data_IF_538962246027
#
_entry.id   IF_538962246027
#
_cell.length_a   1.000
_cell.length_b   1.000
_cell.length_c   1.000
_cell.angle_alpha   90.00
_cell.angle_beta   90.00
_cell.angle_gamma   90.00
#
_symmetry.space_group_name_H-M   'P 1'
#
loop_
_entity.id
_entity.type
_entity.pdbx_description
1 polymer ?
#
# COMPACT_ATOMS: atom_id res chain seq x y z
N UNK A 1 5.89 -33.87 30.45
CA UNK A 1 6.14 -32.35 29.60
C UNK A 1 5.71 -32.15 28.05
N UNK A 2 4.90 -33.51 27.51
CA UNK A 2 5.14 -33.70 26.68
C UNK A 2 3.83 -33.51 25.76
N UNK A 3 2.55 -33.17 26.51
CA UNK A 3 1.48 -32.87 25.91
C UNK A 3 1.97 -30.90 25.34
N UNK A 4 2.90 -30.67 25.37
CA UNK A 4 3.56 -28.99 25.24
C UNK A 4 4.07 -29.11 24.04
N UNK A 5 5.15 -30.07 24.28
CA UNK A 5 5.93 -30.33 23.18
C UNK A 5 5.25 -30.62 21.79
N UNK A 6 4.27 -32.00 22.06
CA UNK A 6 2.97 -31.91 20.86
C UNK A 6 2.57 -30.79 20.70
N UNK A 7 1.76 -29.66 21.02
CA UNK A 7 1.31 -28.70 20.34
C UNK A 7 2.48 -28.06 19.71
N UNK A 8 3.48 -27.76 20.42
CA UNK A 8 4.76 -27.55 19.28
C UNK A 8 4.97 -28.03 18.34
N UNK A 9 5.28 -29.15 18.15
CA UNK A 9 5.07 -29.58 16.95
C UNK A 9 3.85 -29.53 16.08
N UNK A 10 2.76 -29.27 16.35
CA UNK A 10 1.25 -29.13 15.35
C UNK A 10 2.06 -27.60 14.62
N UNK A 11 2.32 -26.54 15.87
CA UNK A 11 2.59 -25.89 15.16
C UNK A 11 3.90 -25.51 14.54
N UNK A 12 5.06 -26.36 14.47
CA UNK A 12 6.12 -26.56 13.74
C UNK A 12 5.18 -26.75 12.34
N UNK A 13 4.90 -27.94 12.38
CA UNK A 13 3.40 -28.78 11.26
C UNK A 13 3.04 -27.74 10.13
N UNK A 14 2.22 -27.08 10.81
CA UNK A 14 1.37 -25.90 10.51
C UNK A 14 2.51 -24.78 9.63
N UNK A 15 3.59 -24.63 10.64
CA UNK A 15 4.40 -23.46 9.54
C UNK A 15 5.45 -24.09 8.74
N UNK A 16 5.92 -25.46 8.45
CA UNK A 16 6.90 -25.99 7.02
C UNK A 16 5.10 -25.79 6.34
N UNK A 17 3.41 -26.43 6.12
CA UNK A 17 2.84 -26.17 5.55
C UNK A 17 2.68 -25.12 5.21
N UNK A 18 2.51 -24.11 5.91
CA UNK A 18 2.72 -22.66 5.47
C UNK A 18 4.01 -22.12 4.37
N UNK A 19 5.44 -22.63 4.44
CA UNK A 19 6.55 -22.54 3.63
C UNK A 19 6.12 -23.27 2.26
N UNK A 20 5.65 -24.16 2.42
CA UNK A 20 5.58 -24.84 0.87
C UNK A 20 4.34 -24.25 0.13
N UNK A 21 3.53 -23.54 0.90
CA UNK A 21 2.67 -22.92 0.35
C UNK A 21 3.05 -21.21 0.28
N UNK A 22 4.08 -21.15 0.11
CA UNK A 22 4.96 -19.69 0.24
C UNK A 22 4.57 -18.56 0.62
N UNK A 23 4.21 -19.16 2.00
CA UNK A 23 3.44 -17.83 2.94
C UNK A 23 4.28 -17.59 4.43
N UNK A 24 5.63 -17.32 3.83
CA UNK A 24 6.64 -17.21 5.33
C UNK A 24 6.34 -15.82 5.96
N UNK A 25 5.29 -15.16 5.97
CA UNK A 25 4.93 -14.03 6.70
C UNK A 25 4.12 -14.52 7.69
N UNK A 26 3.12 -15.53 7.12
CA UNK A 26 2.40 -16.62 8.25
C UNK A 26 2.74 -17.76 9.08
N UNK A 27 3.93 -18.00 8.22
CA UNK A 27 4.81 -19.23 8.91
C UNK A 27 5.52 -18.84 9.91
N UNK A 28 5.93 -17.89 10.31
CA UNK A 28 6.66 -16.82 11.22
C UNK A 28 6.09 -16.84 12.32
N UNK A 29 4.43 -16.75 12.20
CA UNK A 29 3.52 -16.27 12.99
C UNK A 29 2.86 -18.01 13.93
N UNK A 30 3.08 -18.91 13.38
CA UNK A 30 3.18 -20.28 13.79
C UNK A 30 4.26 -21.06 14.27
N UNK A 31 5.93 -20.70 13.61
CA UNK A 31 6.75 -20.48 14.39
C UNK A 31 7.30 -20.02 16.06
N UNK A 32 6.53 -18.68 15.92
CA UNK A 32 6.12 -17.61 17.38
C UNK A 32 5.33 -18.53 18.33
N UNK A 33 4.65 -19.22 18.10
CA UNK A 33 3.79 -20.15 18.69
C UNK A 33 4.15 -21.09 19.10
N UNK A 34 4.91 -21.84 17.97
CA UNK A 34 5.96 -22.95 18.65
C UNK A 34 6.99 -22.58 19.69
N UNK A 35 7.58 -21.66 19.20
CA UNK A 35 8.76 -21.10 20.07
C UNK A 35 8.26 -20.64 21.58
N UNK A 36 7.01 -20.02 21.55
CA UNK A 36 6.40 -19.92 23.15
C UNK A 36 6.07 -20.80 23.62
N UNK A 37 5.86 -22.10 23.05
CA UNK A 37 5.98 -23.48 23.94
C UNK A 37 6.85 -24.25 24.30
N UNK A 38 7.98 -24.36 23.32
CA UNK A 38 8.97 -25.05 23.59
C UNK A 38 10.15 -24.15 23.03
N UNK A 39 11.11 -23.22 23.81
CA UNK A 39 11.74 -22.34 23.48
C UNK A 39 13.32 -22.55 23.48
N UNK A 40 13.44 -23.54 23.36
CA UNK A 40 14.89 -24.29 23.33
C UNK A 40 14.50 -25.60 21.44
N UNK A 41 13.49 -25.43 20.95
CA UNK A 41 13.78 -26.41 19.94
C UNK A 41 14.33 -25.61 18.86
N UNK A 42 15.80 -26.69 18.85
CA UNK A 42 16.53 -26.05 17.45
C UNK A 42 16.47 -26.38 15.49
N UNK A 43 15.37 -27.18 16.03
CA UNK A 43 14.81 -27.05 14.81
C UNK A 43 13.49 -26.32 14.28
N UNK A 44 12.98 -25.43 15.31
CA UNK A 44 11.71 -24.55 15.21
C UNK A 44 12.63 -23.26 15.41
N UNK A 45 13.71 -23.28 15.82
CA UNK A 45 14.73 -22.20 16.01
C UNK A 45 15.70 -21.79 14.23
N UNK A 46 15.96 -22.68 14.07
CA UNK A 46 16.46 -23.14 12.68
C UNK A 46 15.86 -22.55 11.18
N UNK A 47 14.39 -23.13 11.71
CA UNK A 47 13.30 -23.08 10.85
C UNK A 47 13.03 -21.00 10.85
N UNK A 48 12.85 -20.59 11.97
CA UNK A 48 12.82 -19.07 12.33
C UNK A 48 13.85 -18.57 11.15
N UNK A 49 15.11 -18.78 11.54
CA UNK A 49 16.06 -18.27 10.74
C UNK A 49 16.13 -18.27 9.49
N UNK A 50 15.70 -19.32 9.29
CA UNK A 50 15.39 -19.20 7.38
C UNK A 50 14.52 -18.75 7.01
N UNK A 51 13.17 -18.23 7.69
CA UNK A 51 12.16 -17.61 7.24
C UNK A 51 12.70 -16.17 7.31
N UNK A 52 13.45 -15.34 8.78
CA UNK A 52 13.97 -14.46 8.80
C UNK A 52 14.73 -14.11 7.66
N UNK A 53 15.59 -15.14 6.99
CA UNK A 53 16.86 -15.10 5.89
C UNK A 53 15.36 -14.59 5.06
N UNK A 54 14.68 -15.17 4.41
CA UNK A 54 13.98 -14.93 3.11
C UNK A 54 13.42 -13.46 3.45
N UNK A 55 13.03 -13.21 4.22
CA UNK A 55 12.29 -12.18 4.79
C UNK A 55 13.10 -10.65 4.97
N UNK A 56 14.25 -10.57 4.80
CA UNK A 56 15.66 -9.72 4.51
C UNK A 56 16.06 -9.53 5.86
N UNK A 57 15.64 -10.26 6.90
CA UNK A 57 16.02 -9.71 8.42
C UNK A 57 17.05 -9.96 9.26
N UNK A 58 18.13 -10.17 8.07
CA UNK A 58 19.42 -11.00 8.68
C UNK A 58 20.11 -10.96 10.04
N UNK A 59 19.66 -9.64 10.27
CA UNK A 59 19.82 -9.72 12.17
C UNK A 59 19.21 -11.01 12.76
N UNK A 60 17.70 -10.94 12.54
CA UNK A 60 17.14 -11.76 13.36
C UNK A 60 17.51 -13.29 12.71
N UNK A 61 17.70 -13.58 11.80
CA UNK A 61 18.06 -15.02 11.20
C UNK A 61 19.77 -15.30 11.55
N UNK A 62 20.28 -14.49 12.14
CA UNK A 62 21.81 -14.92 12.42
C UNK A 62 21.52 -14.71 14.28
N UNK A 63 20.41 -13.60 14.99
CA UNK A 63 20.28 -14.29 16.19
C UNK A 63 19.57 -15.84 16.68
N UNK A 64 18.50 -15.95 15.81
CA UNK A 64 18.16 -17.46 15.39
C UNK A 64 19.12 -18.56 15.31
N UNK A 65 19.93 -18.61 14.68
CA UNK A 65 21.00 -19.40 14.16
C UNK A 65 21.88 -19.52 15.15
N UNK A 66 22.29 -18.78 15.64
CA UNK A 66 23.32 -18.34 17.34
C UNK A 66 22.42 -19.21 18.34
N UNK A 67 21.35 -19.13 18.60
CA UNK A 67 20.67 -19.36 19.61
C UNK A 67 20.18 -21.04 19.60
N UNK A 68 20.26 -21.07 18.32
CA UNK A 68 19.92 -22.80 17.77
C UNK A 68 21.12 -23.51 18.27
N UNK A 69 21.83 -22.66 17.88
CA UNK A 69 23.81 -23.32 18.29
C UNK A 69 23.91 -23.87 19.85
N UNK A 70 23.56 -22.61 20.55
CA UNK A 70 23.28 -22.74 21.91
C UNK A 70 22.05 -23.47 22.90
N UNK A 71 21.27 -23.82 22.23
CA UNK A 71 20.39 -24.74 22.51
C UNK A 71 20.85 -26.53 21.98
N UNK A 72 21.57 -26.45 21.02
CA UNK A 72 22.48 -27.58 20.58
C UNK A 72 23.10 -27.46 19.37
N UNK A 73 24.23 -27.61 19.89
CA UNK A 73 25.35 -27.32 19.22
C UNK A 73 26.34 -28.70 18.21
N UNK A 74 25.33 -29.72 18.28
CA UNK A 74 25.96 -31.13 17.58
C UNK A 74 25.23 -31.28 16.38
N UNK A 75 25.65 -31.36 15.50
CA UNK A 75 25.29 -31.66 13.86
C UNK A 75 24.24 -30.73 13.49
N UNK A 76 24.24 -29.43 14.35
CA UNK A 76 23.38 -28.13 14.10
C UNK A 76 23.50 -27.45 12.68
N UNK A 77 22.29 -27.51 11.90
CA UNK A 77 22.49 -27.32 10.38
C UNK A 77 22.70 -25.24 10.47
N UNK A 78 22.60 -24.74 11.63
CA UNK A 78 22.86 -23.46 11.35
C UNK A 78 24.01 -22.74 11.81
N UNK A 79 24.76 -23.88 11.88
CA UNK A 79 26.91 -23.81 11.59
C UNK A 79 26.62 -23.01 10.35
N UNK A 80 25.74 -24.02 9.30
CA UNK A 80 26.03 -23.59 7.90
C UNK A 80 25.61 -22.43 7.38
N UNK A 81 23.99 -22.37 7.76
CA UNK A 81 23.64 -20.83 7.40
C UNK A 81 24.52 -19.59 8.28
N UNK A 82 25.00 -19.82 9.60
CA UNK A 82 26.12 -18.64 9.64
C UNK A 82 27.09 -18.86 8.94
N UNK A 83 27.79 -19.69 7.90
CA UNK A 83 28.99 -19.36 7.06
C UNK A 83 28.59 -18.74 5.71
N UNK A 84 27.11 -18.98 5.38
CA UNK A 84 26.97 -18.08 4.37
C UNK A 84 26.52 -16.36 4.39
N UNK A 85 25.92 -16.17 6.04
CA UNK A 85 25.97 -14.86 6.07
C UNK A 85 27.55 -14.17 6.53
N UNK A 86 28.67 -15.47 6.86
CA UNK A 86 30.01 -14.57 6.83
C UNK A 86 30.35 -14.86 6.03
N UNK A 87 29.86 -15.44 4.54
CA UNK A 87 30.62 -15.42 3.22
C UNK A 87 30.89 -14.38 2.94
N UNK A 88 32.09 -13.94 1.51
CA UNK A 88 32.65 -12.87 0.61
C UNK A 88 31.43 -13.10 -0.47
N UNK A 89 30.30 -13.71 -0.78
CA UNK A 89 29.30 -13.19 -1.33
C UNK A 89 28.32 -12.98 -0.54
N UNK A 90 27.66 -13.10 0.68
CA UNK A 90 26.86 -12.46 1.39
C UNK A 90 26.99 -11.18 1.88
N UNK A 91 28.82 -10.55 2.19
CA UNK A 91 29.59 -9.51 2.05
C UNK A 91 29.26 -8.72 1.30
N UNK A 92 28.77 -9.14 -0.43
CA UNK A 92 29.11 -8.57 -1.75
C UNK A 92 27.43 -8.14 -1.69
N UNK A 93 26.67 -8.87 -1.14
CA UNK A 93 24.58 -8.45 -1.16
C UNK A 93 24.94 -7.25 -0.38
N UNK A 94 25.46 -7.33 0.64
CA UNK A 94 24.85 -5.90 1.47
C UNK A 94 25.85 -4.96 1.50
N UNK A 95 26.53 -4.99 0.96
CA UNK A 95 27.64 -3.76 0.08
C UNK A 95 26.47 -3.27 -1.11
N UNK A 96 26.33 -4.14 -1.70
CA UNK A 96 24.76 -3.56 -3.42
C UNK A 96 23.82 -2.84 -2.47
N UNK A 97 23.17 -3.24 -1.24
CA UNK A 97 22.21 -3.27 -1.12
C UNK A 97 22.84 -1.22 -0.09
N UNK A 98 23.58 -1.32 0.85
CA UNK A 98 24.12 -0.10 0.74
C UNK A 98 24.44 0.79 -0.03
N UNK A 99 25.08 0.69 -1.21
CA UNK A 99 25.10 1.73 -2.27
C UNK A 99 23.70 2.27 -3.12
N UNK A 100 22.75 0.64 -3.00
CA UNK A 100 21.38 0.77 -3.38
C UNK A 100 20.38 1.86 -2.74
N UNK A 101 20.91 2.02 -1.54
CA UNK A 101 20.13 3.15 -0.73
C UNK A 101 20.30 4.39 -0.59
N UNK A 102 22.24 4.99 -1.10
CA UNK A 102 22.38 5.79 -0.77
C UNK A 102 21.87 6.51 -2.81
N UNK A 103 21.77 5.42 -3.61
CA UNK A 103 21.41 5.53 -4.95
C UNK A 103 19.85 6.17 -5.00
N UNK A 104 18.73 5.14 -4.22
CA UNK A 104 17.40 5.99 -4.03
C UNK A 104 17.21 6.85 -3.49
N UNK A 105 18.00 7.43 -2.32
CA UNK A 105 18.20 8.88 -1.82
C UNK A 105 19.02 9.93 -2.59
N UNK A 106 19.55 9.69 -3.60
CA UNK A 106 20.16 10.71 -4.87
C UNK A 106 19.12 10.33 -6.20
N UNK A 107 17.67 9.72 -6.18
CA UNK A 107 17.15 9.39 -6.99
C UNK A 107 17.69 9.12 -8.31
N UNK A 108 18.47 8.06 -8.22
CA UNK A 108 19.03 7.25 -9.14
C UNK A 108 18.48 6.07 -8.89
N UNK A 109 17.21 6.14 -9.33
CA UNK A 109 16.68 4.66 -9.43
C UNK A 109 16.43 3.98 -10.20
N UNK A 110 17.25 3.63 -11.95
CA UNK A 110 18.20 3.23 -12.46
C UNK A 110 19.25 2.29 -12.39
N UNK A 111 20.05 2.69 -11.82
CA UNK A 111 20.99 2.67 -11.13
C UNK A 111 21.15 1.72 -9.73
N UNK A 112 20.31 1.96 -9.06
CA UNK A 112 19.77 0.95 -7.65
C UNK A 112 18.84 -0.36 -8.58
N UNK A 113 18.25 0.44 -9.77
CA UNK A 113 17.55 -0.97 -10.13
C UNK A 113 18.80 -2.44 -11.00
N UNK A 114 19.61 -1.86 -11.50
CA UNK A 114 20.79 -2.52 -11.70
C UNK A 114 21.66 -3.38 -10.62
N UNK A 115 22.08 -2.84 -9.86
CA UNK A 115 22.45 -3.26 -8.60
C UNK A 115 21.27 -4.13 -8.04
N UNK A 116 20.14 -4.10 -8.02
CA UNK A 116 19.12 -4.97 -6.85
C UNK A 116 19.05 -6.01 -8.51
N UNK A 117 19.20 -6.04 -9.21
CA UNK A 117 19.12 -6.86 -10.80
C UNK A 117 20.56 -8.29 -10.64
N UNK A 118 21.64 -7.83 -10.12
CA UNK A 118 22.41 -8.39 -9.64
C UNK A 118 22.19 -8.95 -8.52
N UNK A 119 21.44 -8.46 -7.61
CA UNK A 119 21.29 -9.64 -5.70
C UNK A 119 19.97 -9.98 -6.20
N UNK A 120 19.14 -9.96 -7.23
CA UNK A 120 18.61 -10.88 -7.49
C UNK A 120 19.09 -12.43 -7.89
N UNK A 121 19.98 -12.13 -8.92
CA UNK A 121 20.63 -13.03 -10.06
C UNK A 121 21.41 -13.79 -8.96
N UNK A 122 22.17 -13.35 -8.16
CA UNK A 122 23.03 -13.95 -6.94
C UNK A 122 22.12 -14.87 -5.79
N UNK A 123 20.99 -14.27 -5.51
CA UNK A 123 20.23 -14.49 -3.76
C UNK A 123 18.75 -14.26 -4.33
N UNK A 124 18.48 -15.23 -5.38
CA UNK A 124 16.81 -15.30 -6.17
C UNK A 124 15.59 -15.59 -4.86
N UNK A 125 15.79 -15.98 -3.80
CA UNK A 125 14.82 -16.07 -2.92
C UNK A 125 14.89 -14.84 -1.89
N UNK A 126 15.18 -13.94 -2.00
CA UNK A 126 15.20 -12.83 -1.24
C UNK A 126 14.48 -11.76 -1.27
N UNK A 127 13.31 -11.53 -0.58
CA UNK A 127 11.96 -10.92 -0.73
C UNK A 127 12.03 -9.19 -1.22
N UNK A 128 12.90 -8.82 -0.31
CA UNK A 128 12.81 -7.26 -0.35
C UNK A 128 13.63 -6.38 -2.11
N UNK A 129 14.56 -6.97 -2.41
CA UNK A 129 15.24 -6.87 -4.00
C UNK A 129 14.12 -6.62 -4.82
N UNK A 130 13.04 -7.37 -4.84
CA UNK A 130 11.48 -7.43 -5.45
C UNK A 130 10.70 -6.04 -5.41
N UNK A 131 10.75 -6.07 -3.92
CA UNK A 131 9.93 -4.90 -3.50
C UNK A 131 10.70 -3.39 -4.19
N UNK A 132 11.86 -2.95 -3.65
CA UNK A 132 12.77 -2.61 -4.16
C UNK A 132 12.73 -1.75 -5.69
N UNK A 133 13.08 -2.95 -6.36
CA UNK A 133 12.88 -2.48 -7.60
C UNK A 133 11.26 -2.20 -8.36
N UNK A 134 9.90 -3.05 -7.53
CA UNK A 134 8.84 -2.05 -7.82
C UNK A 134 8.79 -1.29 -7.20
N UNK A 135 9.29 -0.74 -5.79
CA UNK A 135 9.12 0.85 -5.63
C UNK A 135 10.02 1.64 -7.08
N UNK A 136 11.09 1.43 -7.06
CA UNK A 136 11.88 2.37 -8.22
C UNK A 136 11.40 2.34 -9.32
N UNK A 137 10.64 1.56 -9.83
CA UNK A 137 9.59 1.79 -10.99
C UNK A 137 8.67 2.52 -10.85
N UNK A 138 7.76 2.35 -9.75
CA UNK A 138 6.61 3.34 -9.48
C UNK A 138 7.24 4.90 -9.55
N UNK A 139 8.64 5.13 -8.99
CA UNK A 139 8.72 6.47 -9.06
C UNK A 139 9.51 6.85 -10.07
N UNK A 140 9.54 5.83 -11.24
CA UNK A 140 9.85 6.04 -12.53
C UNK A 140 8.91 5.79 -13.62
N UNK A 141 7.79 6.14 -12.76
CA UNK A 141 6.40 6.26 -13.35
C UNK A 141 5.91 5.06 -14.50
N UNK A 142 6.88 3.67 -13.72
CA UNK A 142 6.57 2.73 -14.80
C UNK A 142 5.90 1.52 -14.32
N UNK A 143 4.55 1.56 -14.50
CA UNK A 143 3.75 0.96 -13.09
C UNK A 143 3.36 -0.56 -13.47
N UNK A 144 3.57 -0.69 -14.69
CA UNK A 144 3.45 -1.98 -15.28
C UNK A 144 4.91 -3.14 -14.77
N UNK A 145 5.68 -2.63 -15.04
CA UNK A 145 7.21 -3.15 -14.59
C UNK A 145 7.02 -3.00 -12.55
N UNK A 146 6.83 -2.11 -12.16
CA UNK A 146 6.17 -1.75 -10.57
C UNK A 146 5.52 -3.13 -10.06
N UNK A 147 4.33 -3.32 -11.07
CA UNK A 147 3.31 -4.04 -11.18
C UNK A 147 4.15 -5.67 -10.55
N UNK A 148 4.47 -5.72 -12.05
CA UNK A 148 5.59 -7.23 -12.17
C UNK A 148 6.30 -7.51 -10.94
N UNK A 149 7.35 -6.34 -10.14
CA UNK A 149 8.17 -6.79 -9.32
C UNK A 149 7.36 -7.38 -8.37
N UNK A 150 6.48 -6.16 -7.69
CA UNK A 150 5.99 -6.80 -6.53
C UNK A 150 4.83 -8.18 -6.89
N UNK A 151 4.46 -8.03 -7.92
CA UNK A 151 3.95 -9.59 -8.09
C UNK A 151 5.15 -10.97 -8.31
N UNK A 152 6.23 -10.59 -8.38
CA UNK A 152 7.42 -11.03 -7.95
C UNK A 152 7.71 -11.41 -6.36
N UNK A 153 7.72 -10.33 -5.79
CA UNK A 153 7.73 -10.69 -3.99
C UNK A 153 6.44 -11.73 -3.59
N UNK A 154 5.24 -11.18 -4.03
CA UNK A 154 4.18 -12.43 -4.11
C UNK A 154 4.63 -13.50 -4.23
N UNK A 155 5.10 -14.10 -5.27
CA UNK A 155 5.41 -15.62 -5.57
C UNK A 155 6.52 -16.27 -4.54
N UNK A 156 7.22 -15.22 -3.52
CA UNK A 156 8.09 -15.64 -2.50
C UNK A 156 7.31 -15.79 -0.91
N UNK A 157 6.74 -14.57 -1.12
CA UNK A 157 5.50 -14.43 -0.03
C UNK A 157 3.97 -14.14 -0.13
N UNK A 158 2.87 -15.02 -0.59
CA UNK A 158 1.56 -14.39 -1.23
C UNK A 158 1.34 -13.86 -0.38
N UNK A 159 0.91 -13.78 1.14
CA UNK A 159 -0.10 -12.89 2.42
C UNK A 159 0.92 -11.63 2.65
N UNK A 160 1.98 -11.48 1.61
CA UNK A 160 3.13 -10.18 2.25
C UNK A 160 2.13 -8.89 2.53
N UNK A 161 1.49 -8.16 3.36
CA UNK A 161 0.71 -7.09 3.89
C UNK A 161 1.51 -5.99 3.32
N UNK A 162 2.60 -5.68 3.06
CA UNK A 162 3.25 -4.76 2.33
C UNK A 162 3.38 -4.86 0.76
N UNK A 163 3.46 -6.32 0.38
CA UNK A 163 3.15 -6.33 -1.04
C UNK A 163 1.85 -6.07 -1.53
N UNK A 164 0.91 -6.68 -1.05
CA UNK A 164 -0.26 -6.45 -1.00
C UNK A 164 -1.31 -4.95 -1.27
N UNK A 165 -0.78 -4.10 -0.26
CA UNK A 165 -0.72 -2.63 -0.13
C UNK A 165 -0.22 -1.89 -1.56
N UNK A 166 1.47 -2.25 -1.46
CA UNK A 166 1.76 -1.61 -2.79
C UNK A 166 1.07 -2.14 -4.02
N UNK A 167 0.49 -3.69 -4.40
CA UNK A 167 -0.03 -4.05 -5.36
C UNK A 167 -1.33 -3.12 -5.58
N UNK A 168 -2.33 -2.75 -4.63
CA UNK A 168 -3.23 -2.12 -4.69
C UNK A 168 -2.90 -0.26 -5.22
N UNK A 169 -2.15 0.24 -4.56
CA UNK A 169 -1.79 1.69 -5.00
C UNK A 169 -1.22 2.07 -6.59
N UNK A 170 -0.42 0.55 -6.97
CA UNK A 170 -0.06 0.63 -8.22
C UNK A 170 -1.33 0.05 -9.25
N UNK A 171 -2.37 -0.78 -9.16
CA UNK A 171 -3.18 -0.86 -9.89
C UNK A 171 -4.21 0.74 -9.96
N UNK A 172 -4.56 1.03 -8.16
CA UNK A 172 -5.12 2.84 -8.42
C UNK A 172 -4.36 3.61 -9.24
N UNK A 173 -2.71 3.87 -9.47
CA UNK A 173 -2.13 4.56 -10.37
C UNK A 173 -2.46 4.08 -11.15
N UNK A 174 -2.09 3.10 -12.01
CA UNK A 174 -2.64 2.59 -13.42
C UNK A 174 -4.32 3.06 -14.05
N UNK A 175 -4.73 2.91 -13.45
CA UNK A 175 -6.07 3.40 -13.46
C UNK A 175 -6.33 4.77 -13.69
N UNK A 176 -5.35 5.69 -13.32
CA UNK A 176 -4.95 7.04 -13.56
C UNK A 176 -4.22 7.63 -14.50
N UNK A 177 -3.63 6.59 -15.36
CA UNK A 177 -2.67 7.26 -16.24
C UNK A 177 -2.79 6.35 -17.85
N UNK A 178 -3.83 6.77 -18.44
CA UNK A 178 -4.03 7.25 -19.94
C UNK A 178 -4.15 9.05 -20.01
N UNK A 179 -3.41 9.64 -19.41
CA UNK A 179 -2.93 10.77 -20.00
C UNK A 179 -1.69 11.47 -19.53
N UNK A 180 -0.78 11.73 -20.95
CA UNK A 180 0.93 11.82 -20.90
C UNK A 180 0.62 13.52 -21.46
N UNK A 181 1.35 13.83 -20.04
CA UNK A 181 2.38 14.71 -20.60
C UNK A 181 3.72 15.29 -20.89
N UNK A 182 4.65 15.69 -21.11
CA UNK A 182 6.23 16.10 -21.37
C UNK A 182 6.25 17.58 -19.88
N UNK A 183 7.22 17.39 -19.34
CA UNK A 183 8.50 17.93 -19.80
C UNK A 183 9.73 18.36 -18.95
N UNK A 184 10.83 18.16 -18.77
CA UNK A 184 11.97 19.12 -18.72
C UNK A 184 12.21 19.18 -16.99
N UNK A 185 13.57 19.90 -17.13
CA UNK A 185 14.85 19.89 -16.11
C UNK A 185 14.98 21.52 -15.54
N UNK A 186 15.05 21.05 -14.16
CA UNK A 186 16.74 21.81 -13.58
C UNK A 186 16.68 22.69 -12.18
N UNK A 187 17.50 22.09 -11.48
CA UNK A 187 18.63 23.57 -10.40
C UNK A 187 19.71 22.68 -9.93
N UNK A 188 20.43 23.77 -10.00
CA UNK A 188 22.01 23.22 -9.38
C UNK A 188 22.98 24.09 -8.34
N UNK A 189 23.25 23.76 -7.83
CA UNK A 189 24.16 24.83 -7.28
C UNK A 189 23.94 25.44 -5.61
N UNK A 190 24.74 25.11 -4.57
CA UNK A 190 25.52 25.32 -3.58
C UNK A 190 26.21 24.05 -2.29
N UNK A 191 27.13 23.38 -2.40
CA UNK A 191 28.11 23.79 -1.91
C UNK A 191 28.67 24.31 -0.63
N UNK A 192 29.10 23.57 0.21
CA UNK A 192 30.96 23.01 0.22
C UNK A 192 30.71 21.96 1.19
N UNK A 193 32.46 21.84 1.86
CA UNK A 193 33.45 22.05 1.95
C UNK A 193 34.34 20.61 2.17
N UNK A 194 35.81 20.61 2.08
CA UNK A 194 37.17 20.06 2.02
C UNK A 194 37.36 19.53 3.84
N UNK A 195 38.26 19.03 4.19
CA UNK A 195 39.20 17.57 3.76
C UNK A 195 39.52 16.99 5.13
N UNK A 196 40.04 15.80 4.68
CA UNK A 196 41.63 15.35 5.18
C UNK A 196 41.77 13.90 4.69
N UNK A 197 43.24 13.48 5.15
CA UNK A 197 43.66 12.58 4.37
C UNK A 197 43.64 11.26 4.53
N UNK A 198 44.09 10.32 3.72
CA UNK A 198 44.47 9.01 3.12
C UNK A 198 45.69 8.92 4.38
N UNK A 199 45.49 8.03 5.25
CA UNK A 199 46.68 6.92 5.79
C UNK A 199 45.91 5.57 6.16
N UNK A 200 46.51 4.15 6.07
CA UNK A 200 46.21 3.16 6.43
C UNK A 200 46.64 1.89 5.32
N UNK A 201 48.06 1.83 5.03
CA UNK A 201 48.44 0.42 4.72
C UNK A 201 49.92 0.25 5.50
N UNK A 202 49.36 -0.11 6.86
CA UNK A 202 49.30 -0.52 7.83
C UNK A 202 48.77 -1.56 8.84
N UNK A 203 48.74 -2.82 8.78
CA UNK A 203 49.26 -3.68 8.37
C UNK A 203 49.83 -5.04 9.48
N UNK A 204 49.20 -6.19 9.11
CA UNK A 204 48.96 -7.27 9.08
C UNK A 204 48.59 -7.58 10.73
N UNK A 205 48.38 -6.44 11.85
CA UNK A 205 48.24 -7.74 12.94
C UNK A 205 46.61 -7.30 13.75
N UNK A 206 46.08 -6.52 13.35
CA UNK A 206 45.01 -6.52 13.21
C UNK A 206 43.53 -7.48 12.75
N UNK A 207 44.08 -8.51 12.57
CA UNK A 207 43.19 -9.23 11.39
C UNK A 207 41.90 -10.26 11.81
N UNK A 208 42.06 -10.39 13.20
CA UNK A 208 41.30 -11.17 13.92
C UNK A 208 40.09 -10.68 14.83
N UNK A 209 40.50 -9.45 15.05
CA UNK A 209 39.24 -8.45 16.42
C UNK A 209 38.73 -7.66 15.84
N UNK A 210 39.20 -6.98 14.66
CA UNK A 210 38.74 -5.84 14.13
C UNK A 210 37.33 -6.35 13.24
N UNK A 211 37.21 -7.30 12.89
CA UNK A 211 36.24 -7.92 12.42
C UNK A 211 34.78 -7.82 12.96
N UNK A 212 35.18 -8.37 13.94
CA UNK A 212 33.88 -8.32 14.90
C UNK A 212 33.54 -7.02 15.69
N UNK A 213 34.15 -5.55 15.92
CA UNK A 213 34.23 -4.97 16.28
C UNK A 213 33.36 -4.20 15.03
N UNK A 214 34.18 -4.34 13.71
CA UNK A 214 33.73 -3.32 12.40
C UNK A 214 32.25 -3.97 11.96
N UNK A 215 31.81 -5.18 12.53
CA UNK A 215 30.10 -5.50 12.10
C UNK A 215 29.50 -5.28 13.10
N UNK A 216 29.58 -5.17 14.64
CA UNK A 216 29.18 -4.78 15.33
C UNK A 216 28.86 -3.24 15.21
N UNK A 217 29.37 -2.47 15.16
CA UNK A 217 29.63 -1.05 14.41
C UNK A 217 28.53 -0.34 13.19
N UNK A 218 29.16 -1.26 11.96
CA UNK A 218 28.21 -1.77 11.17
C UNK A 218 27.18 -1.86 11.42
N UNK A 219 26.69 -2.73 12.67
CA UNK A 219 25.14 -3.14 12.69
C UNK A 219 24.54 -1.77 13.89
N UNK A 220 25.55 -1.41 14.51
CA UNK A 220 24.85 -0.04 14.92
C UNK A 220 24.26 1.35 14.26
N UNK A 221 24.94 0.94 13.06
CA UNK A 221 25.03 2.19 11.95
C UNK A 221 23.93 1.40 11.14
N UNK A 222 23.87 0.67 10.90
CA UNK A 222 22.42 0.05 10.80
C UNK A 222 21.01 0.01 11.25
N UNK A 223 21.53 -0.21 12.47
CA UNK A 223 20.21 -0.12 13.58
C UNK A 223 19.82 1.23 13.56
N UNK A 224 20.84 2.15 13.83
CA UNK A 224 20.44 3.71 13.96
C UNK A 224 19.72 3.94 12.52
N UNK A 225 19.86 3.71 11.58
CA UNK A 225 19.83 3.86 10.01
C UNK A 225 18.38 3.36 10.38
N UNK A 226 18.28 2.24 10.44
CA UNK A 226 17.17 1.21 10.59
C UNK A 226 16.21 2.16 11.30
N UNK A 227 16.52 2.68 12.63
CA UNK A 227 15.58 2.98 13.55
C UNK A 227 15.10 5.12 13.46
N UNK A 228 16.01 5.25 12.74
CA UNK A 228 15.76 6.54 11.99
C UNK A 228 14.59 6.20 10.71
N UNK A 229 14.54 5.59 9.89
CA UNK A 229 14.04 5.11 9.07
C UNK A 229 12.65 4.77 9.91
N UNK A 230 12.76 3.74 11.26
CA UNK A 230 11.90 3.50 11.55
C UNK A 230 10.78 4.98 12.52
N UNK A 231 11.88 5.44 12.63
CA UNK A 231 10.93 6.93 13.14
C UNK A 231 10.57 7.65 12.24
N UNK A 232 11.19 7.59 11.46
CA UNK A 232 10.20 8.74 9.96
C UNK A 232 9.01 7.66 9.76
N UNK A 233 9.53 6.03 9.55
CA UNK A 233 8.13 5.34 9.01
C UNK A 233 7.24 5.60 10.36
N UNK A 234 7.41 5.74 11.67
CA UNK A 234 6.72 6.08 12.58
C UNK A 234 6.37 6.91 12.87
N UNK A 235 6.91 8.46 12.15
CA UNK A 235 6.23 9.50 12.04
C UNK A 235 5.25 9.30 11.11
N UNK A 236 5.34 9.08 9.36
CA UNK A 236 4.73 8.97 8.49
C UNK A 236 3.67 7.79 9.14
N UNK A 237 3.74 6.94 9.88
CA UNK A 237 2.45 5.67 10.55
C UNK A 237 2.12 6.58 11.50
N UNK A 238 2.45 7.38 12.39
CA UNK A 238 1.43 7.99 13.58
C UNK A 238 0.98 9.30 12.97
N UNK A 239 1.59 9.87 11.68
CA UNK A 239 0.73 11.18 10.85
C UNK A 239 -0.58 10.58 9.74
N UNK A 240 -0.53 9.08 9.61
CA UNK A 240 -0.94 7.92 8.79
C UNK A 240 -2.31 7.35 10.07
N UNK A 241 -2.30 7.51 10.96
CA UNK A 241 -2.52 6.85 12.13
C UNK A 241 -3.37 8.05 12.86
N UNK A 242 -3.13 9.08 13.05
CA UNK A 242 -3.72 10.23 12.87
C UNK A 242 -4.11 11.04 12.24
N UNK A 243 -4.36 10.66 11.04
CA UNK A 243 -5.27 10.68 10.08
C UNK A 243 -6.34 9.70 10.14
N UNK A 244 -6.07 8.51 10.00
CA UNK A 244 -7.30 7.21 10.20
C UNK A 244 -7.78 7.26 11.47
N UNK A 245 -7.57 7.90 12.54
CA UNK A 245 -7.91 8.20 13.72
C UNK A 245 -8.56 9.28 13.89
N UNK A 246 -8.07 10.25 12.96
CA UNK A 246 -9.55 11.12 12.69
C UNK A 246 -10.49 10.73 11.64
N UNK A 247 -10.19 10.10 10.23
CA UNK A 247 -11.07 9.61 9.89
C UNK A 247 -11.81 8.91 10.78
N UNK A 248 -11.37 7.64 11.71
CA UNK A 248 -12.39 7.08 12.39
C UNK A 248 -12.80 7.56 13.24
N UNK A 249 -12.39 8.26 13.87
CA UNK A 249 -13.15 9.78 14.54
C UNK A 249 -13.98 10.66 13.86
N UNK A 250 -14.16 11.00 12.89
CA UNK A 250 -14.99 11.36 11.96
C UNK A 250 -16.17 10.33 11.53
N UNK A 251 -15.91 9.17 11.42
CA UNK A 251 -16.44 8.21 10.98
C UNK A 251 -17.46 8.02 11.84
N UNK A 252 -17.13 7.89 13.34
CA UNK A 252 -17.49 7.06 14.97
C UNK A 252 -18.52 8.11 14.99
N UNK A 253 -18.04 9.51 14.93
CA UNK A 253 -18.99 10.98 15.58
C UNK A 253 -20.51 11.01 14.48
N UNK A 254 -20.18 10.60 12.98
CA UNK A 254 -20.68 10.01 12.14
C UNK A 254 -21.99 9.53 12.61
N UNK A 255 -21.72 7.95 12.94
CA UNK A 255 -21.98 6.89 13.44
C UNK A 255 -22.92 7.14 14.66
N UNK A 256 -22.35 8.18 15.45
CA UNK A 256 -22.91 8.18 16.60
C UNK A 256 -24.09 9.41 16.61
N UNK A 257 -23.63 10.51 15.68
CA UNK A 257 -24.85 11.63 15.18
C UNK A 257 -25.80 11.16 14.63
N UNK A 258 -26.27 9.78 14.02
CA UNK A 258 -27.31 9.50 13.27
C UNK A 258 -27.84 7.91 13.59
N UNK A 259 -27.21 7.12 14.80
CA UNK A 259 -27.42 6.07 15.15
C UNK A 259 -28.86 6.41 15.74
N UNK A 260 -29.25 7.27 16.41
CA UNK A 260 -30.48 7.50 17.11
C UNK A 260 -31.76 8.07 16.44
N UNK A 261 -31.51 8.30 15.11
CA UNK A 261 -32.49 9.37 13.74
C UNK A 261 -32.66 8.09 12.77
N UNK A 262 -34.18 8.01 12.34
CA UNK A 262 -34.71 7.86 11.16
C UNK A 262 -33.95 8.10 10.19
N UNK A 263 -34.26 7.94 8.89
CA UNK A 263 -34.21 8.25 7.28
C UNK A 263 -34.67 9.52 6.67
N UNK A 264 -35.87 10.01 7.56
CA UNK A 264 -36.43 11.15 7.20
C UNK A 264 -35.45 12.15 7.84
N UNK A 265 -35.10 12.07 8.72
CA UNK A 265 -34.81 13.14 10.02
C UNK A 265 -33.15 13.42 9.32
N UNK A 266 -32.77 11.78 9.18
CA UNK A 266 -31.27 12.62 8.62
C UNK A 266 -31.22 13.09 6.85
N UNK A 267 -32.40 12.67 5.85
CA UNK A 267 -32.21 13.17 4.89
C UNK A 267 -32.85 14.56 5.07
N UNK A 268 -33.82 15.22 6.43
CA UNK A 268 -33.56 16.65 6.25
C UNK A 268 -32.91 17.14 6.21
N UNK A 269 -32.03 17.00 7.78
CA UNK A 269 -31.02 17.61 8.34
C UNK A 269 -29.58 17.72 6.90
N UNK A 270 -30.01 16.59 5.88
CA UNK A 270 -28.84 16.62 4.71
C UNK A 270 -29.16 17.80 3.97
N UNK A 271 -30.17 18.29 3.85
CA UNK A 271 -31.03 18.93 2.81
C UNK A 271 -30.79 20.43 3.97
N UNK A 272 -31.15 20.47 4.92
CA UNK A 272 -30.35 21.45 5.54
C UNK A 272 -29.13 22.10 5.07
N UNK A 273 -27.76 21.21 5.92
CA UNK A 273 -26.80 21.57 5.50
C UNK A 273 -26.75 21.75 3.70
N UNK A 274 -27.31 21.10 2.60
CA UNK A 274 -27.00 21.41 1.37
C UNK A 274 -27.30 22.84 1.03
N UNK A 275 -28.54 23.52 1.65
CA UNK A 275 -29.20 24.44 1.58
C UNK A 275 -28.25 25.72 1.91
N UNK A 276 -27.72 25.43 3.14
CA UNK A 276 -26.44 26.02 3.88
C UNK A 276 -25.51 25.70 3.24
N UNK A 277 -25.25 25.60 2.34
CA UNK A 277 -23.39 25.18 1.42
C UNK A 277 -23.18 24.25 1.89
N UNK A 278 -23.26 23.91 3.04
CA UNK A 278 -22.22 23.32 4.11
C UNK A 278 -21.95 20.90 3.32
N UNK A 279 -21.56 21.45 1.91
CA UNK A 279 -21.46 20.22 1.04
C UNK A 279 -21.21 18.62 2.23
N UNK A 280 -20.03 19.45 2.44
CA UNK A 280 -19.80 17.87 3.33
C UNK A 280 -20.75 17.22 4.24
N UNK A 281 -20.76 18.03 4.77
CA UNK A 281 -22.50 17.52 6.01
C UNK A 281 -23.35 17.03 5.13
N UNK A 282 -23.79 17.78 4.44
CA UNK A 282 -24.86 16.82 3.89
C UNK A 282 -24.39 15.81 2.81
N UNK A 283 -22.98 16.04 2.24
CA UNK A 283 -22.62 14.69 1.63
C UNK A 283 -23.11 13.37 2.54
N UNK A 284 -22.26 13.67 3.78
CA UNK A 284 -22.34 12.22 4.90
C UNK A 284 -23.62 11.81 5.22
N UNK A 285 -24.79 13.13 5.69
CA UNK A 285 -26.05 11.95 5.63
C UNK A 285 -27.07 11.64 4.47
N UNK A 286 -26.69 12.86 3.09
CA UNK A 286 -26.84 11.16 2.09
C UNK A 286 -26.67 10.17 1.92
N UNK A 287 -24.76 9.60 1.79
CA UNK A 287 -24.29 9.10 1.55
C UNK A 287 -25.35 7.67 2.73
N UNK A 288 -25.11 8.76 3.99
CA UNK A 288 -26.26 7.44 4.52
C UNK A 288 -26.70 7.08 4.79
N UNK A 289 -28.33 7.36 4.31
CA UNK A 289 -29.12 7.00 3.81
C UNK A 289 -29.40 6.42 2.05
N UNK A 290 -28.44 6.73 1.27
CA UNK A 290 -28.38 6.43 -0.14
C UNK A 290 -27.99 4.83 0.14
N UNK A 291 -27.26 4.43 1.54
CA UNK A 291 -26.27 3.08 1.56
C UNK A 291 -27.09 2.38 2.93
N UNK A 292 -27.85 2.87 3.75
CA UNK A 292 -28.56 2.44 4.64
C UNK A 292 -30.12 2.54 4.99
N UNK A 293 -31.02 3.81 4.25
CA UNK A 293 -31.98 3.84 4.39
C UNK A 293 -33.10 2.67 4.02
N UNK A 294 -34.32 2.62 4.58
CA UNK A 294 -35.40 1.36 4.48
C UNK A 294 -36.37 2.10 2.95
N UNK A 295 -36.56 3.51 3.49
CA UNK A 295 -37.41 3.82 2.33
C UNK A 295 -37.06 4.43 0.67
N UNK A 296 -37.49 3.98 -0.27
CA UNK A 296 -36.99 3.50 -1.22
C UNK A 296 -36.43 5.08 -2.05
N UNK A 297 -37.93 5.90 -1.84
CA UNK A 297 -37.47 6.91 -1.86
C UNK A 297 -36.93 8.22 -1.34
N UNK A 298 -37.03 7.85 -0.19
CA UNK A 298 -35.64 8.62 -0.08
C UNK A 298 -33.93 8.26 0.20
N UNK A 299 -33.84 6.90 -0.37
CA UNK A 299 -32.60 6.12 -0.52
C UNK A 299 -32.69 7.00 -1.98
N UNK A 300 -33.42 7.15 -2.91
CA UNK A 300 -33.13 7.00 -4.08
C UNK A 300 -32.67 8.70 -4.57
N UNK A 301 -33.45 10.11 -3.57
CA UNK A 301 -33.49 11.16 -3.34
C UNK A 301 -31.85 11.24 -2.77
N UNK A 302 -31.81 10.91 -1.86
CA UNK A 302 -30.26 10.86 -1.15
C UNK A 302 -29.07 10.42 -2.03
N UNK A 303 -29.58 9.12 -3.28
CA UNK A 303 -28.68 8.87 -3.78
C UNK A 303 -28.47 9.90 -5.35
N UNK A 304 -29.12 10.75 -5.41
CA UNK A 304 -28.80 12.14 -6.44
C UNK A 304 -28.55 13.26 -5.37
N UNK A 305 -28.60 13.24 -4.73
CA UNK A 305 -28.04 14.85 -3.62
C UNK A 305 -26.63 14.58 -3.19
N UNK A 306 -26.46 12.90 -3.43
CA UNK A 306 -24.72 12.82 -3.33
C UNK A 306 -24.32 12.58 -4.52
N UNK A 307 -24.45 12.62 -5.55
CA UNK A 307 -24.03 12.94 -7.34
C UNK A 307 -23.95 14.11 -7.37
N UNK A 308 -24.64 15.22 -6.65
CA UNK A 308 -25.02 16.43 -7.13
C UNK A 308 -23.35 17.29 -6.51
N UNK A 309 -23.72 16.54 -4.68
CA UNK A 309 -22.76 17.03 -3.68
C UNK A 309 -21.16 16.45 -4.23
N UNK A 310 -20.79 15.37 -4.99
CA UNK A 310 -19.99 14.53 -4.73
C UNK A 310 -19.44 15.52 -6.66
N UNK A 311 -19.82 16.13 -7.38
CA UNK A 311 -20.01 17.19 -8.52
C UNK A 311 -19.30 18.24 -8.19
N UNK A 312 -20.08 18.98 -7.33
CA UNK A 312 -19.49 20.66 -6.48
C UNK A 312 -18.47 20.29 -5.57
N UNK A 313 -18.35 19.06 -4.98
CA UNK A 313 -16.84 18.94 -4.63
C UNK A 313 -15.98 18.67 -5.30
N UNK A 314 -15.92 18.70 -6.74
CA UNK A 314 -14.62 18.16 -7.59
C UNK A 314 -14.31 16.93 -7.78
N UNK A 315 -15.40 15.84 -6.96
CA UNK A 315 -15.04 14.52 -6.83
C UNK A 315 -15.67 13.83 -7.87
N UNK A 316 -15.55 14.00 -9.38
CA UNK A 316 -16.19 14.05 -10.75
C UNK A 316 -16.40 12.23 -10.58
N UNK A 317 -15.46 11.52 -10.35
CA UNK A 317 -15.41 9.83 -10.26
C UNK A 317 -16.51 9.44 -9.00
N UNK A 318 -16.84 9.89 -8.42
CA UNK A 318 -17.92 9.52 -7.28
C UNK A 318 -19.30 10.35 -7.87
N UNK A 319 -19.34 11.21 -8.62
CA UNK A 319 -20.05 11.92 -9.14
C UNK A 319 -21.15 10.90 -10.09
N UNK A 320 -20.06 10.80 -11.42
CA UNK A 320 -20.33 10.18 -12.14
C UNK A 320 -21.01 8.29 -12.06
N UNK A 321 -20.43 7.89 -10.12
CA UNK A 321 -20.77 6.77 -10.02
C UNK A 321 -22.07 6.61 -9.00
N UNK A 322 -22.68 7.68 -8.44
CA UNK A 322 -23.53 8.33 -7.99
C UNK A 322 -24.84 8.63 -8.99
N UNK A 323 -24.69 9.37 -10.20
CA UNK A 323 -25.21 9.33 -11.11
C UNK A 323 -25.66 8.52 -11.77
N UNK A 324 -24.76 7.41 -11.98
CA UNK A 324 -25.47 5.78 -12.31
C UNK A 324 -25.76 5.22 -11.75
N UNK A 325 -25.71 5.26 -10.27
CA UNK A 325 -26.55 4.35 -9.14
C UNK A 325 -28.03 4.58 -9.86
N UNK A 326 -27.92 5.92 -9.12
CA UNK A 326 -29.29 6.36 -10.04
C UNK A 326 -29.75 6.32 -11.29
N UNK A 327 -29.60 6.53 -12.10
CA UNK A 327 -30.18 6.65 -13.81
C UNK A 327 -30.66 4.96 -13.61
N UNK A 328 -29.71 4.48 -13.55
CA UNK A 328 -29.80 2.42 -13.67
C UNK A 328 -30.48 2.03 -12.75
N UNK A 329 -31.72 2.72 -11.78
CA UNK A 329 -32.29 1.84 -10.35
C UNK A 329 -33.45 2.91 -10.29
N UNK A 330 -33.57 4.05 -10.73
CA UNK A 330 -34.70 5.07 -10.04
C UNK A 330 -35.28 5.39 -10.67
N UNK A 331 -35.64 5.10 -12.00
CA UNK A 331 -36.12 5.50 -13.41
C UNK A 331 -37.53 6.54 -13.61
N UNK A 332 -38.19 5.98 -12.36
CA UNK A 332 -39.82 6.31 -11.90
C UNK A 332 -39.78 7.07 -10.48
N UNK A 333 -38.75 7.88 -10.35
CA UNK A 333 -38.71 8.65 -8.57
C UNK A 333 -37.68 10.13 -9.13
N UNK A 334 -38.49 10.48 -8.13
CA UNK A 334 -38.37 12.28 -8.62
C UNK A 334 -36.91 12.63 -8.52
N UNK A 335 -36.39 13.48 -9.26
CA UNK A 335 -35.10 13.75 -10.12
C UNK A 335 -34.63 13.09 -11.07
N UNK A 336 -35.34 12.34 -12.05
CA UNK A 336 -34.57 11.13 -13.04
C UNK A 336 -34.33 12.32 -14.22
N UNK A 337 -35.06 12.59 -14.68
CA UNK A 337 -34.52 13.85 -15.30
C UNK A 337 -33.39 14.80 -15.05
N UNK A 338 -33.66 15.72 -13.93
CA UNK A 338 -32.20 16.14 -13.30
C UNK A 338 -31.21 15.13 -13.15
N UNK A 339 -31.14 14.00 -13.07
CA UNK A 339 -30.16 13.49 -13.09
C UNK A 339 -29.49 13.20 -14.42
N UNK A 340 -30.19 12.48 -15.57
CA UNK A 340 -29.73 12.69 -17.05
C UNK A 340 -29.53 14.24 -17.27
N UNK A 341 -29.98 15.06 -17.18
CA UNK A 341 -29.32 16.13 -17.09
C UNK A 341 -28.14 16.58 -16.59
N UNK A 342 -27.77 16.80 -15.26
CA UNK A 342 -27.23 17.31 -14.96
C UNK A 342 -25.37 16.31 -15.09
N UNK A 343 -25.98 14.80 -15.27
CA UNK A 343 -24.89 13.44 -15.60
C UNK A 343 -24.97 14.11 -17.20
N UNK A 344 -24.94 14.20 -17.68
CA UNK A 344 -24.75 14.41 -19.31
C UNK A 344 -23.97 15.74 -19.63
N UNK A 345 -24.58 17.06 -18.82
CA UNK A 345 -23.86 18.44 -18.82
C UNK A 345 -22.08 18.05 -17.95
N UNK A 346 -22.48 17.13 -16.94
CA UNK A 346 -21.21 17.04 -16.30
C UNK A 346 -20.12 16.26 -17.01
N UNK A 347 -20.42 15.25 -17.74
CA UNK A 347 -19.50 14.29 -18.66
C UNK A 347 -19.32 15.25 -19.98
N UNK A 348 -19.93 16.43 -20.45
CA UNK A 348 -19.35 17.11 -21.43
C UNK A 348 -18.78 18.52 -20.96
N UNK A 349 -18.28 18.88 -19.95
CA UNK A 349 -17.86 19.39 -19.50
C UNK A 349 -16.62 19.29 -19.08
N UNK A 350 -16.43 17.68 -18.80
CA UNK A 350 -14.95 16.71 -18.59
C UNK A 350 -14.82 16.68 -19.95
N UNK A 351 -15.17 17.18 -21.15
CA UNK A 351 -15.29 16.73 -22.81
C UNK A 351 -15.27 15.25 -23.12
N UNK A 352 -15.68 14.37 -22.61
CA UNK A 352 -16.71 13.10 -22.45
C UNK A 352 -18.24 13.58 -23.07
N UNK A 353 -17.70 13.87 -24.79
CA UNK A 353 -18.95 14.29 -25.41
C UNK A 353 -19.65 13.19 -25.75
N UNK A 354 -19.18 11.96 -26.24
CA UNK A 354 -20.12 10.82 -26.75
C UNK A 354 -21.34 10.15 -25.92
N UNK A 355 -20.36 9.92 -24.93
CA UNK A 355 -21.03 9.97 -23.29
C UNK A 355 -22.02 10.94 -23.01
N UNK A 356 -21.57 12.23 -23.33
CA UNK A 356 -22.96 13.21 -22.74
C UNK A 356 -23.72 13.30 -23.91
N UNK A 357 -23.71 12.79 -25.33
CA UNK A 357 -25.18 12.47 -26.28
C UNK A 357 -25.70 11.72 -26.02
N UNK A 358 -25.06 10.35 -25.63
CA UNK A 358 -25.42 9.13 -25.40
C UNK A 358 -26.69 9.19 -23.61
N UNK A 359 -26.33 10.39 -22.96
CA UNK A 359 -27.30 10.59 -21.39
C UNK A 359 -28.04 11.71 -22.16
N UNK A 360 -27.85 12.22 -22.71
CA UNK A 360 -28.51 13.69 -22.98
C UNK A 360 -29.34 13.04 -24.48
N UNK A 361 -29.42 12.20 -24.97
CA UNK A 361 -30.52 11.46 -25.94
C UNK A 361 -31.11 10.53 -25.06
N UNK A 362 -30.85 9.91 -24.11
CA UNK A 362 -31.60 9.24 -23.32
C UNK A 362 -32.66 9.81 -22.62
N UNK A 363 -32.38 10.89 -22.03
CA UNK A 363 -32.98 12.56 -21.40
C UNK A 363 -34.16 12.47 -22.67
N UNK A 364 -33.72 13.05 -23.86
CA UNK A 364 -34.89 13.18 -24.93
C UNK A 364 -35.78 12.04 -25.24
N UNK A 365 -35.22 10.76 -25.29
CA UNK A 365 -36.04 9.29 -25.41
C UNK A 365 -37.00 9.18 -24.49
N UNK A 366 -36.15 9.55 -23.18
CA UNK A 366 -37.17 8.88 -22.11
C UNK A 366 -38.65 9.78 -20.80
N UNK A 367 -37.88 10.73 -21.40
CA UNK A 367 -38.62 11.91 -20.61
C UNK A 367 -38.43 13.18 -21.90
N UNK A 368 -39.77 12.85 -23.27
CA UNK A 368 -39.20 13.99 -24.09
C UNK A 368 -40.31 15.27 -23.83
N UNK A 369 -40.80 14.88 -22.47
CA UNK A 369 -41.40 16.44 -22.24
C UNK A 369 -40.66 17.13 -21.21
N UNK A 370 -39.76 16.73 -20.67
CA UNK A 370 -38.63 17.45 -19.69
C UNK A 370 -38.33 18.78 -20.18
N UNK A 371 -38.26 19.76 -19.03
CA UNK A 371 -37.71 21.14 -19.46
C UNK A 371 -36.25 21.70 -19.42
N UNK A 372 -35.32 20.25 -19.17
CA UNK A 372 -33.74 20.29 -19.75
C UNK A 372 -33.75 19.88 -21.03
N UNK A 373 -34.57 19.52 -21.76
CA UNK A 373 -34.33 19.61 -23.23
C UNK A 373 -35.05 21.09 -23.89
N UNK A 374 -33.15 21.64 -23.11
CA UNK A 374 -33.37 22.92 -23.73
C UNK A 374 -31.70 23.13 -25.00
N UNK A 375 -32.10 24.43 -25.00
CA UNK A 375 -31.31 24.81 -26.74
C UNK A 375 -29.22 24.46 -26.24
N UNK A 376 -29.34 24.44 -25.02
CA UNK A 376 -27.70 23.30 -24.52
C UNK A 376 -28.04 22.26 -24.88
N UNK A 377 -28.95 21.22 -24.53
CA UNK A 377 -28.89 20.12 -24.87
C UNK A 377 -28.98 19.72 -26.69
N UNK A 378 -30.03 20.85 -26.91
CA UNK A 378 -30.13 20.41 -28.28
C UNK A 378 -28.88 21.17 -29.51
N UNK A 379 -28.27 21.91 -28.65
CA UNK A 379 -26.80 22.16 -29.09
C UNK A 379 -25.44 20.95 -28.83
N UNK A 380 -25.44 20.36 -27.91
CA UNK A 380 -24.80 18.68 -28.19
C UNK A 380 -24.86 17.94 -28.53
N UNK A 381 -26.34 17.91 -28.61
CA UNK A 381 -26.68 16.48 -29.64
C UNK A 381 -26.17 16.96 -31.03
N UNK A 382 -25.90 18.04 -31.82
CA UNK A 382 -25.95 18.73 -33.07
C UNK A 382 -24.54 18.42 -33.59
N UNK A 383 -23.27 19.01 -31.88
CA UNK A 383 -21.99 19.10 -31.95
C UNK A 383 -20.86 17.95 -31.60
#
# INVERSE_FOLDING_TARGET
MDRVIEISGIYYNNALKFIHENNISKAVIYIKKSLKLYSKDFEVLNLMGICQYILCDFDKAYFYWNKSIECNDKNNRAKEYLKILKSRKFSRVIRLYNEVLEEIKNSQYKEAIEKLNKIIHEEKNLLEPYIIIGLCYYMLGKYNNSKKYIEFALKIDKENEKCLLYLREINDKRNVKIIKSKSNKNYKIVASISTLLLITLSGAFYKNHSSYIKIKNNLSEYQQKYNINNIQFQLIKSKYNKLNSRIQKEQQQIKDKFNEKNDNEIFNQSVLYYKNKNLKLALEGFTYVSDKGLDESLVAESTYFSAVCYEKLMQLNKSEEFYCKYINRYKNKNYYDDALYNYGIMLYRQGKKDKAKDILYLLQKEVPNSIFINNTVKMILKN
#
